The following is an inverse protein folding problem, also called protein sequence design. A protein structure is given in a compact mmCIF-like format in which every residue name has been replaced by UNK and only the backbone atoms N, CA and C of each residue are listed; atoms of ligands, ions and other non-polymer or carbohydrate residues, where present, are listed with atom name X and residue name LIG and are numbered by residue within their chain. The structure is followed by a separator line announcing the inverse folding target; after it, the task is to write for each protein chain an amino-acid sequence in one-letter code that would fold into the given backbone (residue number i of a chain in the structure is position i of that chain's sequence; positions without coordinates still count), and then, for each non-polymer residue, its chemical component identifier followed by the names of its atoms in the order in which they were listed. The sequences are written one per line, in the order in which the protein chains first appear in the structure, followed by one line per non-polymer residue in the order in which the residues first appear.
data_IF_141936212075
#
_entry.id   IF_141936212075
#
_cell.length_a   1.000
_cell.length_b   1.000
_cell.length_c   1.000
_cell.angle_alpha   90.00
_cell.angle_beta   90.00
_cell.angle_gamma   90.00
#
_symmetry.space_group_name_H-M   'P 1'
#
loop_
_entity.id
_entity.type
_entity.pdbx_description
1 polymer ?
#
# COMPACT_ATOMS: atom_id res chain seq x y z
N UNK A 1 -9.60 -4.34 -17.63
CA UNK A 1 -8.13 -4.31 -17.12
C UNK A 1 -8.62 -3.37 -15.79
N UNK A 2 -8.30 -4.09 -14.81
CA UNK A 2 -8.24 -3.51 -13.26
C UNK A 2 -7.39 -3.11 -12.86
N UNK A 3 -7.07 -2.11 -11.98
CA UNK A 3 -5.83 -1.61 -11.06
C UNK A 3 -6.21 -1.22 -10.50
N UNK A 4 -4.99 -2.05 -9.28
CA UNK A 4 -5.45 -2.23 -7.50
C UNK A 4 -3.80 -0.80 -7.25
N UNK A 5 -4.77 0.06 -6.38
CA UNK A 5 -3.50 1.01 -5.56
C UNK A 5 -3.50 0.67 -4.07
N UNK A 6 -2.29 0.07 -3.48
CA UNK A 6 -1.83 0.25 -2.16
C UNK A 6 -1.85 1.03 -1.41
N UNK A 7 -1.32 1.77 -0.25
CA UNK A 7 -1.44 2.95 0.53
C UNK A 7 -1.09 2.56 1.85
N UNK A 8 0.75 2.62 2.17
CA UNK A 8 0.81 1.91 3.33
C UNK A 8 1.22 3.75 4.25
N UNK A 9 0.82 4.01 5.42
CA UNK A 9 1.08 5.82 6.00
C UNK A 9 2.54 5.22 6.90
N UNK A 10 2.97 3.73 6.93
CA UNK A 10 4.01 3.48 7.29
C UNK A 10 4.81 2.40 7.01
N UNK A 11 6.25 1.84 6.99
CA UNK A 11 7.12 1.21 6.37
C UNK A 11 6.97 -0.27 7.09
N UNK A 12 6.20 -0.55 7.94
CA UNK A 12 6.11 -1.70 8.83
C UNK A 12 4.81 -2.28 9.24
N UNK A 13 3.65 -1.40 8.19
CA UNK A 13 2.53 -2.03 7.62
C UNK A 13 2.58 -3.14 6.62
N UNK A 14 2.14 -4.46 7.04
CA UNK A 14 1.70 -5.20 5.74
C UNK A 14 0.95 -4.88 5.39
N UNK A 15 1.44 -5.28 3.87
CA UNK A 15 0.59 -4.64 2.61
C UNK A 15 0.13 -5.66 1.89
N UNK A 16 0.33 -7.13 2.34
CA UNK A 16 -0.15 -8.39 2.11
C UNK A 16 -0.76 -8.50 2.09
N UNK A 17 -2.03 -7.94 2.79
CA UNK A 17 -3.20 -8.45 3.08
C UNK A 17 -4.22 -7.74 2.02
N UNK A 18 -4.46 -6.09 1.85
CA UNK A 18 -4.37 -5.67 0.58
C UNK A 18 -3.84 -6.08 -0.69
N UNK A 19 -2.51 -6.35 -0.83
CA UNK A 19 -2.27 -6.98 -2.32
C UNK A 19 -3.29 -8.33 -2.46
N UNK A 20 -3.57 -9.22 -1.50
CA UNK A 20 -4.45 -10.53 -1.53
C UNK A 20 -6.02 -10.54 -1.63
N UNK A 21 -6.56 -8.97 -1.31
CA UNK A 21 -7.38 -8.36 -1.24
C UNK A 21 -7.59 -8.04 -2.99
N UNK A 22 -6.43 -7.34 -3.62
CA UNK A 22 -6.62 -6.87 -4.83
C UNK A 22 -5.97 -7.81 -5.82
N UNK A 23 -5.98 -8.80 -5.71
CA UNK A 23 -5.51 -10.28 -6.45
C UNK A 23 -6.90 -11.00 -6.45
N UNK A 24 -7.54 -11.58 -5.10
CA UNK A 24 -8.56 -11.79 -5.36
C UNK A 24 -9.95 -10.94 -6.40
N UNK A 25 -9.78 -9.82 -6.18
CA UNK A 25 -10.64 -9.09 -7.29
C UNK A 25 -10.35 -8.97 -8.33
N UNK A 26 -8.87 -9.67 -8.78
CA UNK A 26 -8.69 -9.71 -10.28
C UNK A 26 -7.92 -8.56 -10.76
N UNK A 27 -7.22 -7.82 -10.25
CA UNK A 27 -6.61 -6.45 -10.25
C UNK A 27 -5.19 -7.36 -11.09
N UNK A 28 -5.05 -6.91 -12.99
CA UNK A 28 -4.28 -7.17 -13.55
C UNK A 28 -3.01 -6.64 -12.71
N UNK A 29 -2.67 -4.63 -12.89
CA UNK A 29 -1.58 -3.98 -12.52
C UNK A 29 -2.07 -3.73 -10.63
N UNK A 30 -0.92 -3.66 -9.85
CA UNK A 30 -0.90 -2.95 -8.60
C UNK A 30 0.06 -2.37 -8.48
N UNK A 31 -0.33 -0.74 -7.98
CA UNK A 31 0.39 0.08 -7.42
C UNK A 31 0.21 -0.18 -6.06
N UNK A 32 1.28 0.00 -5.79
CA UNK A 32 1.86 0.70 -3.88
C UNK A 32 2.47 1.75 -3.78
N UNK A 33 2.51 2.61 -2.66
CA UNK A 33 2.32 4.10 -2.27
C UNK A 33 3.00 3.71 -0.98
N UNK A 34 4.20 3.61 -0.70
CA UNK A 34 4.89 4.10 0.87
C UNK A 34 4.72 5.34 1.09
N UNK A 35 3.83 5.83 1.99
CA UNK A 35 4.17 6.83 2.74
C UNK A 35 5.57 6.82 3.70
N UNK A 36 6.01 7.96 3.45
CA UNK A 36 7.63 8.13 4.35
C UNK A 36 7.04 8.23 5.89
N UNK A 37 7.75 7.64 6.80
CA UNK A 37 7.16 7.62 7.87
C UNK A 37 7.06 9.19 8.47
N UNK A 38 6.37 9.50 9.40
CA UNK A 38 6.20 11.43 9.39
C UNK A 38 6.97 11.13 10.86
N UNK A 39 8.40 11.48 10.46
CA UNK A 39 9.09 12.42 11.36
C UNK A 39 8.82 13.66 11.93
N UNK A 40 7.89 13.48 13.08
CA UNK A 40 7.66 14.80 13.79
C UNK A 40 9.20 15.52 13.71
N UNK A 41 9.17 16.96 13.24
CA UNK A 41 10.55 17.59 13.89
C UNK A 41 10.64 17.64 15.06
N UNK A 42 11.57 17.73 15.54
CA UNK A 42 12.57 17.54 17.26
C UNK A 42 11.77 19.26 16.82
N UNK A 43 10.39 19.35 18.31
CA UNK A 43 10.39 20.89 18.91
C UNK A 43 11.33 21.90 19.36
#
# INVERSE_FOLDING_TARGET
MKIGYVRVSTTSQDTSLQIDALNAAGCEIIYEEKAPPHKRPFM
#
